data_IF_128561725856
#
_entry.id   IF_128561725856
#
_cell.length_a   1.000
_cell.length_b   1.000
_cell.length_c   1.000
_cell.angle_alpha   90.00
_cell.angle_beta   90.00
_cell.angle_gamma   90.00
#
_symmetry.space_group_name_H-M   'P 1'
#
loop_
_entity.id
_entity.type
_entity.pdbx_description
1 polymer ?
#
# COMPACT_ATOMS: atom_id res chain seq x y z
N UNK A 1 -6.86 16.16 28.63
CA UNK A 1 -6.89 16.71 27.96
C UNK A 1 -7.59 16.40 26.00
N UNK A 2 -8.09 17.52 25.43
CA UNK A 2 -8.80 17.30 24.22
C UNK A 2 -7.81 16.74 23.06
N UNK A 3 -8.55 15.76 22.30
CA UNK A 3 -7.49 15.43 20.94
C UNK A 3 -8.14 16.40 19.83
N UNK A 4 -7.06 16.95 19.00
CA UNK A 4 -7.64 18.00 17.91
C UNK A 4 -8.18 16.98 16.94
N UNK A 5 -8.92 17.75 16.25
CA UNK A 5 -9.44 17.18 14.91
C UNK A 5 -8.60 16.62 13.81
N UNK A 6 -7.65 17.20 13.36
CA UNK A 6 -6.67 16.19 12.91
C UNK A 6 -6.13 15.03 13.90
N UNK A 7 -5.97 14.75 14.35
CA UNK A 7 -6.07 13.62 15.53
C UNK A 7 -6.91 12.32 15.27
N UNK A 8 -8.10 12.57 15.43
CA UNK A 8 -9.51 12.20 15.13
C UNK A 8 -9.56 11.68 13.71
N UNK A 9 -9.25 12.84 12.81
CA UNK A 9 -9.54 11.84 11.72
C UNK A 9 -8.55 11.01 11.29
N UNK A 10 -7.58 10.98 11.70
CA UNK A 10 -6.54 10.18 11.26
C UNK A 10 -6.73 8.95 11.59
N UNK A 11 -7.22 8.76 13.02
CA UNK A 11 -7.86 7.31 13.93
C UNK A 11 -8.75 6.63 12.91
N UNK A 12 -10.16 7.88 12.47
CA UNK A 12 -10.99 7.72 12.21
C UNK A 12 -10.54 6.85 10.43
N UNK A 13 -9.71 7.50 9.71
CA UNK A 13 -8.74 6.45 8.71
C UNK A 13 -7.85 5.84 8.31
N UNK A 14 -7.36 5.40 9.76
CA UNK A 14 -6.66 4.14 10.26
C UNK A 14 -7.61 2.99 10.23
N UNK A 15 -9.37 3.51 10.94
CA UNK A 15 -9.53 2.12 11.18
C UNK A 15 -10.22 1.63 9.71
N UNK A 16 -11.08 2.65 9.14
CA UNK A 16 -11.49 2.71 7.67
C UNK A 16 -10.25 1.49 7.19
N UNK A 17 -9.06 2.16 7.05
CA UNK A 17 -8.11 1.23 6.16
C UNK A 17 -8.14 -0.40 6.44
N UNK A 18 -8.31 -0.17 7.83
CA UNK A 18 -8.04 -1.71 8.69
C UNK A 18 -9.23 -2.86 8.74
N UNK A 19 -10.13 -1.83 8.25
CA UNK A 19 -11.55 -2.70 8.49
C UNK A 19 -12.01 -3.12 7.16
N UNK A 20 -11.53 -2.17 6.57
CA UNK A 20 -12.32 -1.82 5.04
C UNK A 20 -11.21 -2.45 3.53
N UNK A 21 -9.71 -2.02 4.15
CA UNK A 21 -8.86 -2.53 2.87
C UNK A 21 -7.60 -3.61 3.28
N UNK A 22 -7.27 -3.99 4.35
CA UNK A 22 -6.42 -4.65 4.88
C UNK A 22 -6.88 -5.77 5.86
N UNK A 23 -8.40 -6.25 5.80
CA UNK A 23 -8.93 -7.23 6.77
C UNK A 23 -9.06 -8.59 6.08
N UNK A 24 -8.49 -9.30 6.81
CA UNK A 24 -7.98 -10.65 6.59
C UNK A 24 -7.28 -10.46 5.60
N UNK A 25 -6.25 -9.94 5.57
CA UNK A 25 -4.72 -9.88 4.94
C UNK A 25 -3.35 -10.06 6.16
N UNK A 26 -2.56 -10.46 5.42
CA UNK A 26 -1.66 -11.15 6.39
C UNK A 26 -0.17 -9.63 6.32
N UNK A 27 0.03 -9.21 7.30
CA UNK A 27 1.12 -8.19 7.36
C UNK A 27 2.53 -8.81 7.37
N UNK A 28 3.52 -8.89 6.32
CA UNK A 28 4.94 -9.76 6.47
C UNK A 28 5.49 -8.62 7.28
N UNK A 29 5.82 -7.54 7.71
CA UNK A 29 6.54 -6.79 8.40
C UNK A 29 6.91 -7.28 9.79
N UNK A 30 7.59 -8.46 10.01
CA UNK A 30 8.07 -8.54 11.11
C UNK A 30 9.10 -8.03 12.17
N UNK A 31 9.19 -7.27 11.57
CA UNK A 31 10.16 -6.21 12.53
C UNK A 31 11.43 -5.19 11.16
N UNK A 32 11.18 -5.37 10.14
CA UNK A 32 12.41 -5.02 9.15
C UNK A 32 12.57 -3.87 9.07
N UNK A 33 11.24 -3.50 9.24
CA UNK A 33 10.22 -1.71 8.91
C UNK A 33 9.85 -1.11 10.04
N UNK A 34 9.79 0.16 9.93
CA UNK A 34 8.78 0.84 10.93
C UNK A 34 7.81 -0.15 11.05
N UNK A 35 6.76 -0.50 12.53
CA UNK A 35 6.03 -0.97 12.40
C UNK A 35 4.44 -0.58 12.11
N UNK A 36 4.27 0.51 11.75
CA UNK A 36 3.49 2.01 11.21
C UNK A 36 3.08 0.98 9.98
N UNK A 37 4.33 0.59 8.96
CA UNK A 37 3.73 -0.06 7.45
C UNK A 37 4.08 -0.93 7.53
N UNK A 38 2.72 -1.61 6.59
CA UNK A 38 2.33 -2.97 6.58
C UNK A 38 3.02 -3.59 5.07
N UNK A 39 3.47 -4.45 5.08
CA UNK A 39 3.97 -4.94 3.71
C UNK A 39 3.25 -6.61 3.47
N UNK A 40 2.91 -6.84 2.19
CA UNK A 40 1.98 -7.74 1.85
C UNK A 40 2.45 -8.98 0.40
N UNK A 41 2.42 -9.94 0.68
CA UNK A 41 2.75 -10.72 -0.50
C UNK A 41 2.28 -10.32 -1.63
N UNK A 42 2.30 -10.56 -3.17
CA UNK A 42 1.32 -10.13 -3.86
C UNK A 42 0.67 -10.82 -4.32
N UNK A 43 0.01 -11.57 -3.84
CA UNK A 43 -1.54 -11.75 -3.99
C UNK A 43 -2.35 -11.20 -3.06
N UNK A 44 -2.11 -10.96 -1.86
CA UNK A 44 -2.42 -9.86 -0.65
C UNK A 44 -2.65 -8.91 -1.50
N UNK A 45 -1.72 -8.70 -1.99
CA UNK A 45 -0.85 -6.69 -2.62
C UNK A 45 -1.97 -6.74 -3.37
N UNK A 46 -2.44 -7.38 -4.40
CA UNK A 46 -3.21 -7.28 -5.50
C UNK A 46 -4.46 -6.98 -4.43
N UNK A 47 -5.30 -7.87 -3.69
CA UNK A 47 -6.64 -7.78 -2.49
C UNK A 47 -6.70 -6.23 -2.19
N UNK A 48 -5.94 -5.86 -1.90
CA UNK A 48 -5.28 -4.53 -1.44
C UNK A 48 -5.46 -3.32 -2.60
N UNK A 49 -5.18 -3.59 -3.64
CA UNK A 49 -5.31 -2.65 -5.12
C UNK A 49 -7.11 -2.62 -5.66
N UNK A 50 -7.17 -4.02 -5.48
CA UNK A 50 -8.73 -4.59 -5.86
C UNK A 50 -9.76 -3.28 -4.70
N UNK A 51 -9.42 -3.29 -3.60
CA UNK A 51 -10.15 -2.69 -2.78
C UNK A 51 -10.04 -1.10 -2.49
N UNK A 52 -8.79 -0.96 -2.89
CA UNK A 52 -8.54 0.38 -2.91
C UNK A 52 -9.06 0.88 -4.39
N UNK A 53 -9.49 0.49 -5.39
CA UNK A 53 -10.07 0.66 -6.36
C UNK A 53 -11.47 0.99 -5.93
N UNK A 54 -12.01 0.22 -5.60
CA UNK A 54 -13.77 -0.18 -4.89
C UNK A 54 -14.09 1.16 -3.98
N UNK A 55 -12.93 1.51 -3.31
CA UNK A 55 -13.27 2.62 -2.55
C UNK A 55 -13.02 4.00 -3.09
N UNK A 56 -12.32 3.73 -4.18
CA UNK A 56 -11.90 5.04 -4.75
C UNK A 56 -10.87 5.95 -4.16
N UNK A 57 -9.81 5.45 -3.42
CA UNK A 57 -8.62 5.72 -2.28
C UNK A 57 -7.58 6.00 -3.49
N UNK A 58 -6.55 6.99 -2.91
CA UNK A 58 -5.86 7.39 -3.63
C UNK A 58 -4.58 6.84 -3.62
N UNK A 59 -3.90 6.44 -4.31
CA UNK A 59 -2.33 5.57 -4.04
C UNK A 59 -1.22 6.44 -4.08
N UNK A 60 -0.27 6.73 -3.58
CA UNK A 60 0.89 8.06 -3.46
C UNK A 60 2.09 7.31 -4.27
N UNK A 61 2.23 5.89 -3.79
CA UNK A 61 3.46 5.11 -3.97
C UNK A 61 3.83 3.80 -3.89
N UNK A 62 4.07 3.11 -4.73
CA UNK A 62 4.68 1.36 -4.12
C UNK A 62 5.65 1.19 -4.10
N UNK A 63 6.27 0.65 -2.37
CA UNK A 63 7.20 0.51 -2.66
C UNK A 63 7.40 -1.25 -2.28
N UNK A 64 8.10 -2.04 -3.15
CA UNK A 64 8.37 -3.17 -2.68
C UNK A 64 9.66 -3.47 -2.17
N UNK A 65 9.62 -4.25 -1.58
CA UNK A 65 11.31 -5.17 -0.15
C UNK A 65 11.37 -6.75 -0.73
N UNK A 66 12.83 -6.92 -0.98
CA UNK A 66 12.94 -8.20 -1.38
C UNK A 66 13.87 -8.33 0.23
N UNK A 67 14.15 -9.68 0.42
CA UNK A 67 14.82 -10.25 1.67
C UNK A 67 14.75 -9.52 2.80
N UNK A 68 13.76 -8.80 2.68
CA UNK A 68 13.47 -7.70 4.44
C UNK A 68 15.04 -6.37 3.72
N UNK A 69 14.82 -6.12 2.47
CA UNK A 69 15.60 -4.77 2.25
C UNK A 69 14.77 -4.03 0.89
N UNK A 70 15.09 -2.89 1.45
CA UNK A 70 14.37 -2.10 0.47
C UNK A 70 14.86 -2.68 -0.90
N UNK A 71 13.67 -2.40 -2.11
CA UNK A 71 14.47 -2.72 -3.40
C UNK A 71 14.01 -2.09 -4.81
N UNK A 72 12.78 -1.37 -4.47
CA UNK A 72 12.64 -0.09 -5.55
C UNK A 72 11.37 1.06 -5.09
N UNK A 73 11.10 1.86 -5.45
CA UNK A 73 9.92 2.62 -5.26
C UNK A 73 9.41 3.40 -6.34
N UNK A 74 7.79 3.03 -6.83
CA UNK A 74 7.68 4.04 -8.16
C UNK A 74 5.95 4.72 -7.38
N UNK A 75 6.16 5.94 -7.82
CA UNK A 75 5.17 7.07 -7.32
C UNK A 75 4.45 6.61 -8.55
N UNK A 76 3.28 8.21 -8.36
CA UNK A 76 1.49 8.25 -9.30
C UNK A 76 2.41 8.97 -10.30
N UNK A 77 3.57 9.79 -10.03
CA UNK A 77 4.45 10.94 -10.97
C UNK A 77 4.78 10.34 -12.09
N UNK A 78 5.47 8.80 -11.80
CA UNK A 78 6.24 8.41 -12.86
C UNK A 78 5.13 7.66 -14.02
N UNK A 79 3.82 7.52 -13.72
CA UNK A 79 2.44 7.38 -14.23
C UNK A 79 1.65 8.50 -14.61
N UNK A 80 1.75 9.96 -14.96
CA UNK A 80 1.35 10.65 -15.57
C UNK A 80 0.44 11.45 -13.83
N UNK A 81 0.49 11.19 -12.78
CA UNK A 81 0.31 12.12 -11.72
C UNK A 81 -1.14 12.08 -11.48
N UNK A 82 -1.59 11.50 -11.66
CA UNK A 82 -2.94 11.06 -10.30
C UNK A 82 -2.97 10.01 -9.76
N UNK A 83 -3.28 9.53 -8.19
CA UNK A 83 -3.25 8.98 -7.33
C UNK A 83 -4.38 8.16 -7.53
N UNK A 84 -5.51 8.93 -7.65
CA UNK A 84 -6.57 8.09 -7.89
C UNK A 84 -6.72 7.34 -8.97
N UNK A 85 -6.17 7.38 -9.93
CA UNK A 85 -6.05 6.77 -11.35
C UNK A 85 -5.42 5.14 -11.33
N UNK A 86 -6.64 4.61 -10.85
CA UNK A 86 -6.04 2.86 -11.26
C UNK A 86 -4.90 2.44 -11.62
N UNK A 87 -5.48 3.00 -13.10
CA UNK A 87 -4.02 2.66 -14.36
C UNK A 87 -2.59 2.35 -13.77
N UNK A 88 -2.24 3.74 -12.88
CA UNK A 88 -0.99 3.92 -12.38
C UNK A 88 -0.31 2.98 -11.84
N UNK A 89 -1.31 2.42 -10.25
CA UNK A 89 -1.08 1.69 -9.35
C UNK A 89 -0.71 0.00 -10.20
N UNK A 90 -1.85 -0.34 -11.21
CA UNK A 90 -1.96 -1.28 -11.48
C UNK A 90 -0.94 -1.48 -12.75
N UNK A 91 -0.59 -0.58 -12.93
CA UNK A 91 0.71 -0.60 -14.31
C UNK A 91 2.07 -0.94 -13.15
N UNK A 92 2.03 -0.11 -12.47
CA UNK A 92 3.63 -0.06 -11.70
C UNK A 92 3.87 -1.68 -10.69
N UNK A 93 2.34 -2.37 -10.24
CA UNK A 93 2.31 -3.11 -9.93
C UNK A 93 2.91 -4.42 -10.97
N UNK A 94 2.08 -4.41 -12.28
CA UNK A 94 2.33 -5.37 -13.00
C UNK A 94 4.36 -5.35 -13.26
N UNK A 95 4.59 -4.24 -13.28
CA UNK A 95 6.15 -4.10 -13.58
C UNK A 95 6.70 -4.81 -12.56
N UNK A 96 6.53 -4.34 -11.56
CA UNK A 96 7.48 -5.71 -10.54
C UNK A 96 7.28 -6.95 -10.46
N UNK A 97 5.89 -6.94 -10.48
CA UNK A 97 5.78 -8.33 -10.88
C UNK A 97 6.39 -9.00 -12.08
N UNK A 98 7.22 -8.49 -12.93
CA UNK A 98 7.40 -9.10 -14.22
C UNK A 98 9.03 -9.20 -13.78
N UNK A 99 9.22 -8.54 -13.02
CA UNK A 99 11.25 -8.29 -12.55
C UNK A 99 11.62 -9.40 -11.65
N UNK A 100 10.45 -9.73 -10.31
CA UNK A 100 11.20 -10.41 -9.28
C UNK A 100 9.82 -11.22 -8.73
N UNK A 101 9.31 -12.12 -8.76
CA UNK A 101 8.35 -13.09 -7.82
C UNK A 101 8.48 -12.80 -6.66
N UNK A 102 9.31 -12.82 -5.56
CA UNK A 102 9.74 -13.03 -4.18
C UNK A 102 9.50 -11.38 -3.62
N UNK A 103 8.48 -10.27 -4.13
CA UNK A 103 8.53 -8.84 -3.28
C UNK A 103 7.47 -8.89 -2.30
N UNK A 104 7.70 -8.45 -1.98
CA UNK A 104 6.29 -7.76 -0.76
C UNK A 104 6.50 -6.01 -0.98
N UNK A 105 5.09 -5.59 -0.70
CA UNK A 105 4.61 -4.51 -0.83
C UNK A 105 4.07 -3.86 -0.18
N UNK A 106 4.29 -2.45 -0.37
CA UNK A 106 3.41 -1.59 0.80
C UNK A 106 3.08 -0.12 -0.12
N UNK A 107 2.32 0.24 0.48
CA UNK A 107 1.92 1.57 -0.18
C UNK A 107 1.63 2.61 0.06
#
# INVERSE_FOLDING_TARGET
MQENNSDVKRKENQKFLEENIFNGLINLNNGFDSEKIKYFSESDFETVLNRVEKFNIGIFGIEPWLNKEFYDVLGFEDFGGNPFNPNWYRKAFLEFKKINKNLVYSA
#
